data_IF_581250939681
#
_entry.id   IF_581250939681
#
_cell.length_a   1.000
_cell.length_b   1.000
_cell.length_c   1.000
_cell.angle_alpha   90.00
_cell.angle_beta   90.00
_cell.angle_gamma   90.00
#
_symmetry.space_group_name_H-M   'P 1'
#
loop_
_entity.id
_entity.type
_entity.pdbx_description
1 polymer ?
#
# COMPACT_ATOMS: atom_id res chain seq x y z
N UNK A 1 -26.81 -26.32 -9.53
CA UNK A 1 -26.92 -25.07 -10.55
C UNK A 1 -27.21 -23.83 -9.76
N UNK A 2 -26.60 -22.92 -9.15
CA UNK A 2 -27.04 -21.83 -8.35
C UNK A 2 -26.73 -20.76 -9.91
N UNK A 3 -27.92 -19.77 -10.42
CA UNK A 3 -27.26 -18.67 -11.38
C UNK A 3 -27.09 -17.76 -10.85
N UNK A 4 -26.30 -17.63 -10.63
CA UNK A 4 -24.91 -16.66 -10.22
C UNK A 4 -25.89 -15.19 -11.17
N UNK A 5 -26.59 -14.28 -10.39
CA UNK A 5 -26.85 -12.74 -10.88
C UNK A 5 -25.46 -11.68 -11.79
N UNK A 6 -25.76 -11.45 -13.15
CA UNK A 6 -24.73 -10.57 -13.71
C UNK A 6 -24.97 -9.35 -13.15
N UNK A 7 -24.18 -8.40 -13.34
CA UNK A 7 -24.17 -7.01 -13.06
C UNK A 7 -24.80 -6.29 -13.73
N UNK A 8 -24.76 -7.05 -15.32
CA UNK A 8 -25.47 -6.33 -16.31
C UNK A 8 -26.95 -6.53 -15.93
N UNK A 9 -27.54 -7.39 -15.62
CA UNK A 9 -29.21 -7.59 -15.31
C UNK A 9 -29.29 -6.40 -14.23
N UNK A 10 -28.79 -6.66 -13.27
CA UNK A 10 -28.41 -4.80 -12.09
C UNK A 10 -28.98 -3.71 -12.94
N UNK A 11 -28.24 -3.07 -13.74
CA UNK A 11 -28.24 -2.60 -14.66
C UNK A 11 -29.59 -2.30 -15.42
N UNK A 12 -30.19 -3.57 -16.08
CA UNK A 12 -31.27 -3.68 -17.00
C UNK A 12 -32.21 -3.35 -16.19
N UNK A 13 -32.41 -3.90 -14.76
CA UNK A 13 -33.65 -3.84 -14.03
C UNK A 13 -33.86 -2.44 -13.06
N UNK A 14 -32.88 -1.80 -13.36
CA UNK A 14 -32.61 -0.16 -12.48
C UNK A 14 -33.05 0.73 -13.58
N UNK A 15 -32.82 0.78 -14.89
CA UNK A 15 -32.64 1.75 -16.23
C UNK A 15 -31.36 2.32 -16.12
N UNK A 16 -30.46 2.08 -14.65
CA UNK A 16 -29.52 3.47 -14.86
C UNK A 16 -28.33 3.22 -15.60
N UNK A 17 -27.35 4.52 -15.91
CA UNK A 17 -26.31 4.12 -16.79
C UNK A 17 -25.40 3.72 -15.78
N UNK A 18 -24.26 2.72 -16.02
CA UNK A 18 -22.92 2.38 -15.43
C UNK A 18 -22.23 3.24 -14.45
N UNK A 19 -22.46 4.97 -14.97
CA UNK A 19 -21.59 6.02 -14.45
C UNK A 19 -22.67 6.41 -12.57
N UNK A 20 -23.67 6.36 -12.94
CA UNK A 20 -24.80 6.55 -11.97
C UNK A 20 -24.59 5.23 -10.77
N UNK A 21 -23.82 4.23 -10.72
CA UNK A 21 -23.69 3.25 -10.15
C UNK A 21 -22.31 3.35 -9.24
N UNK A 22 -22.82 3.36 -7.52
CA UNK A 22 -21.99 3.09 -6.58
C UNK A 22 -21.99 2.12 -6.15
N UNK A 23 -20.90 0.85 -6.57
CA UNK A 23 -20.81 -0.21 -5.35
C UNK A 23 -19.95 -0.06 -4.29
N UNK A 24 -20.25 -0.62 -3.25
CA UNK A 24 -19.67 -0.44 -2.22
C UNK A 24 -19.30 -1.85 -1.65
N UNK A 25 -18.53 -2.23 -1.64
CA UNK A 25 -17.92 -3.93 -1.07
C UNK A 25 -16.44 -3.56 -0.28
N UNK A 26 -16.15 -4.86 0.31
CA UNK A 26 -14.39 -5.19 0.73
C UNK A 26 -13.61 -6.08 0.26
N UNK A 27 -14.57 -6.80 -0.93
CA UNK A 27 -13.91 -7.57 -1.70
C UNK A 27 -13.33 -7.03 -3.18
N UNK A 28 -11.51 -6.13 -3.22
CA UNK A 28 -10.92 -5.93 -3.55
C UNK A 28 -11.01 -6.73 -5.14
N UNK A 29 -10.90 -8.08 -4.90
CA UNK A 29 -10.02 -8.76 -5.87
C UNK A 29 -11.08 -8.96 -6.95
N UNK A 30 -12.39 -9.67 -6.37
CA UNK A 30 -13.64 -9.88 -6.89
C UNK A 30 -14.39 -9.16 -7.75
N UNK A 31 -14.36 -7.80 -7.07
CA UNK A 31 -15.52 -7.38 -7.54
C UNK A 31 -15.22 -5.58 -7.97
N UNK A 32 -13.92 -5.55 -7.87
CA UNK A 32 -13.46 -3.96 -7.91
C UNK A 32 -13.10 -3.75 -9.45
N UNK A 33 -12.06 -5.08 -9.80
CA UNK A 33 -11.50 -5.13 -11.09
C UNK A 33 -13.01 -5.52 -12.28
N UNK A 34 -13.43 -6.43 -12.22
CA UNK A 34 -14.91 -6.44 -13.12
C UNK A 34 -15.57 -5.59 -13.20
N UNK A 35 -16.18 -4.85 -12.33
CA UNK A 35 -16.90 -3.77 -12.10
C UNK A 35 -16.34 -2.52 -13.34
N UNK A 36 -14.60 -2.25 -12.47
CA UNK A 36 -14.15 -0.67 -13.43
C UNK A 36 -13.87 -1.39 -14.56
N UNK A 37 -13.30 -2.48 -14.92
CA UNK A 37 -12.85 -2.83 -16.18
C UNK A 37 -13.91 -3.20 -17.29
N UNK A 38 -15.08 -3.62 -16.94
CA UNK A 38 -16.50 -3.91 -17.81
C UNK A 38 -17.31 -3.32 -17.71
N UNK A 39 -18.16 -2.37 -16.95
CA UNK A 39 -18.87 -1.29 -16.65
C UNK A 39 -18.47 0.08 -16.46
N UNK A 40 -17.70 0.32 -15.45
CA UNK A 40 -17.09 1.68 -15.19
C UNK A 40 -17.85 2.73 -14.01
N UNK A 41 -18.26 1.78 -13.61
CA UNK A 41 -18.97 2.02 -12.11
C UNK A 41 -17.78 2.38 -11.66
N UNK A 42 -18.66 3.47 -10.31
CA UNK A 42 -17.97 4.63 -9.08
C UNK A 42 -17.84 3.05 -8.20
N UNK A 43 -16.56 2.82 -7.69
CA UNK A 43 -16.79 2.03 -6.87
C UNK A 43 -15.49 2.12 -5.14
N UNK A 44 -16.70 2.01 -4.60
CA UNK A 44 -16.34 2.25 -3.01
C UNK A 44 -15.74 1.05 -2.08
N UNK A 45 -14.47 0.85 -1.55
CA UNK A 45 -13.79 0.06 -1.04
C UNK A 45 -13.66 0.26 0.01
N UNK A 46 -14.74 -0.41 1.22
CA UNK A 46 -14.76 -1.04 2.68
C UNK A 46 -13.16 -1.59 3.38
N UNK A 47 -12.76 -1.06 3.95
CA UNK A 47 -11.43 -1.66 4.37
C UNK A 47 -11.03 -1.44 5.90
N UNK A 48 -12.06 -2.48 6.70
CA UNK A 48 -11.59 -2.84 8.16
C UNK A 48 -10.22 -2.09 8.91
N UNK A 49 -9.43 -3.16 8.23
CA UNK A 49 -8.22 -3.09 8.89
C UNK A 49 -7.37 -1.79 8.33
N UNK A 50 -7.52 -1.22 8.24
CA UNK A 50 -7.41 0.82 7.68
C UNK A 50 -7.03 1.34 8.53
N UNK A 51 -8.66 1.09 10.00
CA UNK A 51 -8.71 2.24 10.70
C UNK A 51 -7.71 1.68 12.12
N UNK A 52 -7.26 0.33 11.75
CA UNK A 52 -6.21 -0.10 12.63
C UNK A 52 -4.80 0.22 12.16
N UNK A 53 -4.57 0.34 10.75
CA UNK A 53 -3.32 0.97 10.39
C UNK A 53 -3.01 2.28 10.28
N UNK A 54 -4.32 2.91 10.41
CA UNK A 54 -3.78 4.67 10.27
C UNK A 54 -3.68 4.51 11.70
N UNK A 55 -3.90 3.56 13.01
CA UNK A 55 -3.87 4.45 14.66
C UNK A 55 -2.46 3.44 14.72
N UNK A 56 -1.52 2.85 14.18
CA UNK A 56 -0.28 2.21 14.42
C UNK A 56 0.42 2.93 13.93
N UNK A 57 -0.17 3.69 12.41
CA UNK A 57 0.65 4.75 11.81
C UNK A 57 1.24 6.14 12.27
N UNK A 58 -0.49 6.47 13.06
CA UNK A 58 0.29 7.76 13.96
C UNK A 58 0.51 7.37 15.08
N UNK A 59 0.71 6.36 15.91
CA UNK A 59 1.40 6.20 16.80
C UNK A 59 2.75 6.34 16.91
N UNK A 60 3.35 5.15 15.17
CA UNK A 60 4.69 4.84 14.93
C UNK A 60 5.11 6.21 14.39
N UNK A 61 4.93 7.19 13.87
CA UNK A 61 5.47 7.93 12.96
C UNK A 61 6.38 8.41 12.92
N UNK A 62 7.32 8.73 14.03
CA UNK A 62 8.29 8.90 14.82
C UNK A 62 9.06 7.74 13.67
N UNK A 63 9.40 6.77 13.89
CA UNK A 63 10.14 4.87 12.88
C UNK A 63 9.92 5.21 11.85
N UNK A 64 8.65 5.82 11.17
CA UNK A 64 8.82 6.53 9.68
C UNK A 64 9.40 7.61 9.42
N UNK A 65 9.80 8.29 10.36
CA UNK A 65 10.55 9.84 10.24
C UNK A 65 11.93 8.58 10.10
N UNK A 66 12.66 8.31 10.72
CA UNK A 66 13.72 7.89 11.09
C UNK A 66 14.02 7.32 9.38
N UNK A 67 13.18 6.00 9.13
CA UNK A 67 13.22 5.60 8.15
C UNK A 67 13.32 5.99 6.83
N UNK A 68 12.82 7.53 7.10
CA UNK A 68 12.63 8.35 5.47
C UNK A 68 13.93 8.96 5.99
N UNK A 69 14.76 9.42 6.65
CA UNK A 69 15.90 10.24 7.21
C UNK A 69 16.92 9.26 7.04
N UNK A 70 17.14 8.31 7.02
CA UNK A 70 17.96 6.97 6.75
C UNK A 70 18.17 6.80 5.00
N UNK A 71 16.72 7.15 4.53
CA UNK A 71 16.70 6.46 2.97
C UNK A 71 17.47 7.85 2.21
N UNK A 72 17.08 9.26 2.59
CA UNK A 72 17.84 10.29 1.94
C UNK A 72 18.88 10.33 2.73
N UNK A 73 19.89 9.88 4.05
CA UNK A 73 20.94 9.90 4.44
C UNK A 73 21.83 8.81 3.07
N UNK A 74 20.86 7.75 2.63
CA UNK A 74 21.47 6.70 1.64
C UNK A 74 21.78 7.20 0.34
N UNK A 75 20.75 7.98 -0.52
CA UNK A 75 20.39 8.73 -1.43
C UNK A 75 21.21 10.01 -1.69
N UNK A 76 21.79 10.28 -0.44
CA UNK A 76 22.87 11.64 -0.47
C UNK A 76 24.23 10.95 -0.78
N UNK A 77 24.75 10.19 0.05
CA UNK A 77 26.05 9.17 -0.19
C UNK A 77 26.03 8.54 -1.66
N UNK A 78 24.96 7.84 -2.27
CA UNK A 78 25.45 7.62 -3.37
C UNK A 78 24.97 8.97 -4.69
N UNK A 79 24.58 10.18 -3.93
CA UNK A 79 24.97 11.12 -5.27
C UNK A 79 26.28 11.60 -4.92
N UNK A 80 27.20 11.22 -3.86
CA UNK A 80 28.53 11.98 -3.93
C UNK A 80 29.38 11.04 -3.66
N UNK A 81 29.15 9.74 -4.81
CA UNK A 81 30.08 8.58 -4.94
C UNK A 81 30.27 8.37 -6.52
N UNK A 82 29.68 9.39 -7.74
CA UNK A 82 29.45 9.08 -9.42
C UNK A 82 30.49 10.27 -9.81
N UNK A 83 31.70 10.57 -9.10
CA UNK A 83 32.60 11.81 -9.44
C UNK A 83 33.98 11.40 -10.13
N UNK A 84 34.82 10.66 -8.83
CA UNK A 84 36.24 10.16 -8.67
C UNK A 84 36.63 9.50 -7.85
N UNK A 85 36.04 8.78 -6.59
CA UNK A 85 36.50 8.16 -5.62
C UNK A 85 36.69 6.87 -5.70
N UNK A 86 37.92 6.44 -5.81
CA UNK A 86 38.46 4.78 -5.58
C UNK A 86 37.62 3.52 -4.43
N UNK A 87 37.09 4.73 -3.29
CA UNK A 87 36.99 3.89 -2.28
C UNK A 87 34.90 4.04 -2.12
N UNK A 88 34.59 2.54 -2.00
CA UNK A 88 33.14 2.76 -1.37
C UNK A 88 32.91 2.47 -0.06
N UNK A 89 32.03 3.84 0.51
CA UNK A 89 31.95 3.62 1.60
C UNK A 89 31.51 3.10 2.62
N UNK A 90 31.33 2.48 3.58
CA UNK A 90 31.20 1.19 4.16
C UNK A 90 29.56 1.69 4.97
N UNK A 91 28.87 1.70 3.78
CA UNK A 91 27.11 1.61 3.84
C UNK A 91 26.55 0.44 4.94
N UNK A 92 27.72 -0.68 5.24
CA UNK A 92 26.73 -1.71 5.85
C UNK A 92 26.18 -1.55 7.28
N UNK A 93 26.75 -0.19 7.97
CA UNK A 93 25.77 -0.26 9.37
C UNK A 93 24.33 0.66 8.57
N UNK A 94 24.30 1.93 7.56
CA UNK A 94 23.21 2.09 7.31
C UNK A 94 21.91 1.03 6.93
N UNK A 95 22.56 0.47 6.16
CA UNK A 95 21.71 -0.72 5.41
C UNK A 95 21.08 -1.59 6.71
N UNK A 96 22.16 -2.26 7.32
CA UNK A 96 21.45 -2.82 8.69
C UNK A 96 20.56 -1.83 9.53
N UNK A 97 21.06 -0.90 9.99
CA UNK A 97 20.21 0.15 10.21
C UNK A 97 18.65 0.55 9.54
N UNK A 98 18.55 0.30 8.35
CA UNK A 98 17.53 0.16 7.79
C UNK A 98 16.67 -1.22 8.07
N UNK A 99 17.09 -1.81 7.82
CA UNK A 99 16.65 -3.60 8.01
C UNK A 99 16.15 -3.63 9.25
N UNK A 100 16.69 -2.97 10.73
CA UNK A 100 16.55 -2.65 12.03
C UNK A 100 15.16 -2.43 12.03
N UNK A 101 15.05 -0.95 11.75
CA UNK A 101 13.73 0.28 11.70
C UNK A 101 12.51 -0.75 11.09
N UNK A 102 12.83 -1.39 9.60
CA UNK A 102 11.72 -1.83 9.27
C UNK A 102 11.23 -3.00 9.86
N UNK A 103 12.14 -4.02 10.42
CA UNK A 103 11.65 -4.86 11.18
C UNK A 103 10.77 -4.32 12.23
N UNK A 104 11.60 -3.47 12.84
CA UNK A 104 10.57 -2.41 14.09
C UNK A 104 9.34 -2.28 13.79
N UNK A 105 9.46 -1.44 12.99
CA UNK A 105 8.17 -0.68 12.27
C UNK A 105 7.07 -1.95 11.87
N UNK A 106 7.42 -3.56 10.97
CA UNK A 106 6.41 -4.13 10.52
C UNK A 106 6.03 -4.85 11.52
N UNK A 107 6.61 -5.36 13.17
CA UNK A 107 6.13 -6.06 14.35
C UNK A 107 5.41 -5.05 14.32
N UNK A 108 5.22 -3.83 14.63
CA UNK A 108 4.06 -2.93 15.20
C UNK A 108 2.93 -3.37 14.63
N UNK A 109 2.67 -3.71 13.30
CA UNK A 109 1.21 -4.68 12.44
C UNK A 109 0.74 -5.50 12.88
N UNK A 110 1.72 -6.58 12.91
CA UNK A 110 2.01 -7.84 13.17
C UNK A 110 2.76 -8.74 12.70
N UNK A 111 2.72 -10.45 12.75
CA UNK A 111 3.47 -11.14 12.39
C UNK A 111 3.91 -10.88 10.98
N UNK A 112 2.90 -10.77 9.75
CA UNK A 112 3.22 -9.97 8.37
C UNK A 112 3.52 -8.90 8.37
N UNK A 113 4.03 -7.91 9.19
CA UNK A 113 3.75 -6.53 8.79
C UNK A 113 2.23 -6.04 8.48
N UNK A 114 2.62 -4.51 7.71
CA UNK A 114 1.59 -3.75 7.13
C UNK A 114 0.90 -4.30 6.04
N UNK A 115 -0.77 -4.39 5.57
CA UNK A 115 -1.37 -4.78 4.47
C UNK A 115 -1.09 -3.80 3.23
N UNK A 116 -0.48 -2.53 3.62
CA UNK A 116 -0.40 -1.32 3.11
C UNK A 116 1.18 -1.43 2.25
N UNK A 117 2.20 -1.80 3.26
CA UNK A 117 3.73 -1.26 2.69
C UNK A 117 4.56 -2.57 3.80
N UNK A 118 5.65 -2.36 3.31
CA UNK A 118 6.71 -2.86 3.59
C UNK A 118 8.33 -2.15 3.62
N UNK A 119 8.11 -1.66 4.79
CA UNK A 119 9.32 -0.42 4.82
C UNK A 119 8.75 0.26 4.34
N UNK A 120 9.42 1.18 3.22
CA UNK A 120 9.24 1.94 2.60
C UNK A 120 8.47 2.09 1.41
N UNK A 121 8.44 0.63 1.25
CA UNK A 121 7.83 0.30 0.09
C UNK A 121 5.92 -0.09 0.31
N UNK A 122 5.48 0.60 -0.50
CA UNK A 122 4.02 0.40 -0.92
C UNK A 122 3.19 -1.09 -1.52
N UNK A 123 2.71 -1.92 -0.84
CA UNK A 123 2.66 -3.41 -1.43
C UNK A 123 1.42 -2.99 -2.22
#
# INVERSE_FOLDING_TARGET
>A
LTVTGSSDVVCDLLGVKDKDILYMGDHIFGDILKSKKRQGWQTFLVVPELARELQVWMEKSELLEELRSLDLFLAELYQHLDSSSSECPDISSIKHRIQKVTHEMDMCYGKMGSLFRCGSRQT
#
